data_IF_629845506489
#
_entry.id   IF_629845506489
#
_cell.length_a   1.000
_cell.length_b   1.000
_cell.length_c   1.000
_cell.angle_alpha   90.00
_cell.angle_beta   90.00
_cell.angle_gamma   90.00
#
_symmetry.space_group_name_H-M   'P 1'
#
loop_
_entity.id
_entity.type
_entity.pdbx_description
1 polymer ?
#
# COMPACT_ATOMS: atom_id res chain seq x y z
N UNK A 1 -31.69 0.92 14.17
CA UNK A 1 -32.91 1.68 13.35
C UNK A 1 -33.94 0.87 13.80
N UNK A 2 -35.26 2.01 14.47
CA UNK A 2 -36.81 1.29 14.85
C UNK A 2 -37.58 1.37 13.66
N UNK A 3 -37.68 -0.11 13.41
CA UNK A 3 -38.88 -0.35 12.07
C UNK A 3 -39.82 -0.06 12.76
N UNK A 4 -40.77 0.84 12.10
CA UNK A 4 -42.10 1.95 11.96
C UNK A 4 -43.11 1.14 11.08
N UNK A 5 -44.32 0.04 11.57
CA UNK A 5 -45.00 -0.85 10.46
C UNK A 5 -45.97 0.66 9.77
N UNK A 6 -46.03 0.91 8.83
CA UNK A 6 -46.46 1.77 8.19
C UNK A 6 -46.92 3.16 7.84
N UNK A 7 -45.28 3.22 8.24
CA UNK A 7 -44.90 4.56 7.69
C UNK A 7 -44.06 4.83 6.05
N UNK A 8 -44.88 5.13 5.70
CA UNK A 8 -45.01 5.78 3.91
C UNK A 8 -42.98 5.58 3.56
N UNK A 9 -42.24 6.18 3.79
CA UNK A 9 -40.75 6.93 4.08
C UNK A 9 -40.21 6.87 5.12
N UNK A 10 -38.72 5.93 4.93
CA UNK A 10 -37.62 5.69 5.63
C UNK A 10 -37.25 6.95 6.30
N UNK A 11 -37.32 7.36 7.64
CA UNK A 11 -36.60 8.33 8.58
C UNK A 11 -35.81 7.76 8.78
N UNK A 12 -34.47 8.67 8.95
CA UNK A 12 -33.30 8.54 9.68
C UNK A 12 -32.70 9.66 10.97
N UNK A 13 -32.43 9.22 11.91
CA UNK A 13 -32.61 10.32 12.91
C UNK A 13 -31.37 10.71 12.86
N UNK A 14 -30.86 12.09 12.86
CA UNK A 14 -29.68 13.04 12.78
C UNK A 14 -29.02 12.64 14.14
N UNK A 15 -29.72 12.67 15.12
CA UNK A 15 -29.13 12.90 16.62
C UNK A 15 -29.00 11.13 16.70
N UNK A 16 -29.41 10.22 15.94
CA UNK A 16 -28.77 9.16 16.49
C UNK A 16 -27.59 8.42 15.63
N UNK A 17 -27.24 9.15 14.91
CA UNK A 17 -26.11 9.13 13.79
C UNK A 17 -24.53 9.99 14.51
N UNK A 18 -25.14 10.92 15.01
CA UNK A 18 -24.45 11.61 15.76
C UNK A 18 -23.95 11.09 16.78
N UNK A 19 -24.44 10.80 17.73
CA UNK A 19 -24.29 9.74 18.78
C UNK A 19 -23.33 8.44 18.50
N UNK A 20 -23.81 7.80 17.59
CA UNK A 20 -22.72 7.23 16.71
C UNK A 20 -21.15 7.30 16.18
N UNK A 21 -21.22 8.41 15.98
CA UNK A 21 -19.88 9.08 15.91
C UNK A 21 -20.12 9.51 14.04
N UNK A 22 -21.15 9.89 13.65
CA UNK A 22 -21.20 10.08 12.20
C UNK A 22 -21.47 11.74 12.11
N UNK A 23 -20.57 12.33 11.11
CA UNK A 23 -20.45 13.90 11.01
C UNK A 23 -21.89 13.95 10.10
N UNK A 24 -22.66 14.99 9.80
CA UNK A 24 -23.58 15.37 8.93
C UNK A 24 -23.29 16.26 8.96
N UNK A 25 -23.07 17.10 6.98
CA UNK A 25 -22.96 18.13 6.55
C UNK A 25 -23.96 18.53 5.76
N UNK A 26 -24.53 19.74 5.59
CA UNK A 26 -25.44 20.32 4.69
C UNK A 26 -24.67 21.35 4.59
N UNK A 27 -25.05 21.43 2.81
CA UNK A 27 -24.26 22.45 1.89
C UNK A 27 -24.80 22.84 0.70
N UNK A 28 -25.66 23.85 0.41
CA UNK A 28 -26.59 24.34 -0.07
C UNK A 28 -27.94 23.07 -0.63
N UNK A 29 -28.00 23.07 -2.07
CA UNK A 29 -29.07 21.46 -1.77
C UNK A 29 -28.43 20.23 -1.86
N UNK A 30 -27.06 19.95 -0.89
CA UNK A 30 -27.15 18.64 -1.02
C UNK A 30 -26.42 18.16 0.63
N UNK A 31 -26.66 17.03 0.81
CA UNK A 31 -26.20 16.68 2.25
C UNK A 31 -25.22 15.49 2.39
N UNK A 32 -24.38 15.26 3.02
CA UNK A 32 -23.31 14.26 3.23
C UNK A 32 -23.19 13.49 4.42
N UNK A 33 -23.56 12.46 4.84
CA UNK A 33 -23.17 11.68 6.18
C UNK A 33 -21.84 11.01 6.16
N UNK A 34 -21.16 11.43 6.70
CA UNK A 34 -19.66 10.95 6.90
C UNK A 34 -19.28 10.21 8.46
N UNK A 35 -18.65 9.19 8.34
CA UNK A 35 -17.81 8.39 9.92
C UNK A 35 -16.33 8.42 9.61
N UNK A 36 -15.06 9.43 9.56
CA UNK A 36 -14.28 9.51 9.98
C UNK A 36 -14.25 10.35 7.96
N UNK A 37 -13.36 9.63 7.60
CA UNK A 37 -12.86 9.60 6.15
C UNK A 37 -13.48 9.19 5.63
N UNK A 38 -14.87 8.66 5.58
CA UNK A 38 -15.67 7.76 4.56
C UNK A 38 -16.93 8.87 4.70
N UNK A 39 -17.39 8.66 3.39
CA UNK A 39 -19.25 9.25 2.83
C UNK A 39 -20.03 8.31 3.25
N UNK A 40 -20.81 7.82 4.04
CA UNK A 40 -21.52 6.72 4.13
C UNK A 40 -22.77 6.99 3.46
N UNK A 41 -23.28 8.16 3.13
CA UNK A 41 -24.12 8.72 2.29
C UNK A 41 -24.51 9.85 2.19
N UNK A 42 -25.00 10.38 0.75
CA UNK A 42 -24.77 11.83 0.50
C UNK A 42 -26.31 11.65 -0.45
N UNK A 43 -26.95 12.92 -0.99
CA UNK A 43 -28.27 13.04 -1.17
C UNK A 43 -28.39 14.63 -1.40
N UNK A 44 -29.41 14.74 -2.61
CA UNK A 44 -30.01 16.22 -2.04
C UNK A 44 -31.53 16.99 -1.73
N UNK A 45 -31.57 17.84 -1.91
CA UNK A 45 -33.07 18.79 -1.05
C UNK A 45 -33.87 18.14 -2.12
N UNK A 46 -34.66 18.01 -1.60
CA UNK A 46 -36.17 18.04 -1.91
C UNK A 46 -37.34 18.54 -1.58
N UNK A 47 -38.11 19.81 -1.99
CA UNK A 47 -38.60 20.73 -0.85
C UNK A 47 -37.82 21.43 -0.04
N UNK A 48 -38.52 21.06 1.59
CA UNK A 48 -37.97 21.56 2.29
C UNK A 48 -37.44 19.79 3.11
N UNK A 49 -37.27 18.41 2.52
CA UNK A 49 -36.52 17.64 3.03
C UNK A 49 -35.36 16.91 2.39
N UNK A 50 -34.57 16.54 3.24
CA UNK A 50 -33.33 15.83 2.88
C UNK A 50 -33.42 14.88 2.53
N UNK A 51 -33.60 14.08 1.16
CA UNK A 51 -34.12 13.12 0.46
C UNK A 51 -32.16 12.09 0.02
N UNK A 52 -32.21 10.74 0.63
CA UNK A 52 -31.51 9.75 0.21
C UNK A 52 -32.18 9.87 -1.31
N UNK A 53 -31.59 10.37 -2.48
CA UNK A 53 -32.04 9.88 -3.98
C UNK A 53 -31.39 8.15 -4.41
N UNK A 54 -32.11 7.08 -4.25
CA UNK A 54 -31.69 5.81 -4.13
C UNK A 54 -31.09 5.25 -3.67
N UNK A 55 -31.74 4.38 -2.40
CA UNK A 55 -31.93 3.00 -1.67
C UNK A 55 -30.58 2.52 -2.39
N UNK A 56 -30.34 2.23 -3.94
CA UNK A 56 -29.27 1.60 -4.76
C UNK A 56 -27.71 1.74 -4.63
N UNK A 57 -27.52 3.22 -3.65
CA UNK A 57 -26.39 3.79 -2.63
C UNK A 57 -26.45 3.87 -1.51
N UNK A 58 -27.14 3.74 -1.08
CA UNK A 58 -27.13 2.88 0.68
C UNK A 58 -25.99 1.55 0.39
N UNK A 59 -24.12 1.92 0.24
CA UNK A 59 -23.82 0.70 0.49
C UNK A 59 -24.27 0.46 1.70
N UNK A 60 -24.65 -0.94 1.26
CA UNK A 60 -25.28 -2.06 2.04
C UNK A 60 -23.73 -2.27 2.36
N UNK A 61 -23.25 -2.46 3.66
CA UNK A 61 -22.65 -3.05 4.06
C UNK A 61 -22.74 -4.66 3.95
N UNK A 62 -23.01 -5.10 2.68
CA UNK A 62 -23.45 -6.46 2.91
C UNK A 62 -22.59 -7.27 3.39
N UNK A 63 -22.87 -7.76 4.13
CA UNK A 63 -22.03 -9.32 4.88
C UNK A 63 -20.53 -9.29 4.35
N UNK A 64 -20.15 -9.54 4.14
CA UNK A 64 -18.44 -9.62 3.44
C UNK A 64 -18.19 -10.70 4.03
N UNK A 65 -17.87 -11.92 3.29
CA UNK A 65 -18.08 -13.15 3.99
C UNK A 65 -17.20 -12.87 5.03
N UNK A 66 -17.36 -13.73 6.06
CA UNK A 66 -16.35 -13.41 7.12
C UNK A 66 -14.97 -14.32 6.83
N UNK A 67 -15.23 -15.24 6.16
CA UNK A 67 -14.03 -16.07 5.37
C UNK A 67 -13.10 -15.17 4.57
N UNK A 68 -13.44 -14.06 3.97
CA UNK A 68 -12.73 -13.60 2.68
C UNK A 68 -12.58 -12.64 3.45
N UNK A 69 -13.06 -11.96 4.64
CA UNK A 69 -12.41 -10.82 5.49
C UNK A 69 -11.03 -11.43 6.12
N UNK A 70 -11.57 -12.28 7.32
CA UNK A 70 -10.14 -13.31 7.44
C UNK A 70 -9.10 -13.38 7.04
N UNK A 71 -9.19 -13.86 5.51
CA UNK A 71 -8.35 -13.73 4.72
C UNK A 71 -7.36 -12.70 4.14
N UNK A 72 -8.40 -11.22 3.89
CA UNK A 72 -8.24 -9.82 3.55
C UNK A 72 -6.93 -9.78 4.82
N UNK A 73 -7.14 -9.80 5.97
CA UNK A 73 -6.53 -9.88 7.11
C UNK A 73 -5.01 -10.50 7.19
N UNK A 74 -5.22 -11.80 6.81
CA UNK A 74 -4.19 -12.00 7.23
C UNK A 74 -2.84 -12.37 6.28
N UNK A 75 -3.22 -11.79 4.98
CA UNK A 75 -2.53 -11.34 3.93
C UNK A 75 -2.00 -9.81 3.83
N UNK A 76 -1.93 -9.34 4.90
CA UNK A 76 -2.02 -8.02 5.03
C UNK A 76 -2.43 -7.18 4.17
N UNK A 77 -3.83 -7.14 4.42
CA UNK A 77 -4.58 -6.39 3.88
C UNK A 77 -4.53 -6.26 2.10
N UNK A 78 -4.57 -7.57 1.24
CA UNK A 78 -4.22 -7.30 0.00
C UNK A 78 -5.50 -7.51 -0.52
N UNK A 79 -5.19 -6.63 -1.91
CA UNK A 79 -6.47 -5.98 -2.93
C UNK A 79 -7.71 -7.53 -3.02
N UNK A 80 -8.51 -7.14 -3.02
CA UNK A 80 -9.63 -8.11 -3.66
C UNK A 80 -9.36 -8.75 -4.76
N UNK A 81 -8.82 -7.89 -6.00
CA UNK A 81 -8.31 -8.30 -7.22
C UNK A 81 -7.19 -9.74 -7.09
N UNK A 82 -5.99 -9.09 -5.97
CA UNK A 82 -5.04 -10.05 -5.73
C UNK A 82 -5.77 -11.31 -5.16
N UNK A 83 -6.52 -11.45 -4.05
CA UNK A 83 -7.34 -12.42 -3.60
C UNK A 83 -7.76 -13.33 -5.25
N UNK A 84 -8.31 -12.77 -5.47
CA UNK A 84 -9.75 -13.55 -6.87
C UNK A 84 -8.08 -14.07 -7.32
N UNK A 85 -6.83 -13.99 -7.78
CA UNK A 85 -5.88 -14.10 -8.03
C UNK A 85 -5.36 -15.46 -7.93
N UNK A 86 -5.31 -15.40 -6.15
CA UNK A 86 -4.95 -16.44 -5.40
C UNK A 86 -6.16 -17.92 -5.31
N UNK A 87 -7.46 -16.60 -5.40
CA UNK A 87 -8.33 -17.96 -5.51
C UNK A 87 -8.73 -18.78 -6.60
N UNK A 88 -7.86 -18.42 -7.96
CA UNK A 88 -8.34 -18.72 -8.96
C UNK A 88 -7.25 -19.89 -9.40
N UNK A 89 -6.22 -19.75 -8.48
CA UNK A 89 -4.84 -20.48 -8.17
C UNK A 89 -5.13 -21.51 -6.97
N UNK A 90 -6.12 -22.00 -6.46
CA UNK A 90 -6.67 -22.64 -5.47
C UNK A 90 -5.65 -22.50 -4.11
N UNK A 91 -5.21 -21.88 -4.57
CA UNK A 91 -4.57 -21.02 -2.88
C UNK A 91 -5.10 -20.77 -1.99
N UNK A 92 -6.17 -20.59 -2.12
CA UNK A 92 -7.50 -20.23 -0.55
C UNK A 92 -8.34 -21.26 -0.55
N UNK A 93 -8.31 -22.74 -0.11
CA UNK A 93 -9.18 -23.77 -0.13
C UNK A 93 -10.44 -23.03 0.58
N UNK A 94 -10.14 -22.52 1.42
CA UNK A 94 -11.61 -22.64 2.74
C UNK A 94 -12.62 -21.39 1.58
N UNK A 95 -12.78 -20.35 0.36
CA UNK A 95 -13.17 -19.40 0.12
C UNK A 95 -13.74 -20.53 -1.19
N UNK A 96 -15.00 -19.46 -1.60
CA UNK A 96 -15.86 -20.36 -2.68
C UNK A 96 -15.84 -18.74 -3.96
N UNK A 97 -16.17 -17.78 -3.13
CA UNK A 97 -15.70 -16.80 -3.55
C UNK A 97 -15.09 -15.21 -2.94
N UNK A 98 -14.42 -13.84 -3.76
CA UNK A 98 -13.72 -13.22 -2.20
C UNK A 98 -14.99 -12.21 -2.74
N UNK A 99 -15.63 -11.92 -1.43
CA UNK A 99 -16.05 -10.26 -0.81
C UNK A 99 -15.70 -9.40 0.00
N UNK A 100 -14.58 -8.35 -0.16
CA UNK A 100 -13.88 -7.95 1.20
C UNK A 100 -14.53 -7.13 1.83
N UNK A 101 -15.54 -6.36 0.95
CA UNK A 101 -16.30 -5.69 1.34
C UNK A 101 -15.63 -3.79 1.71
N UNK A 102 -15.98 -3.04 2.71
CA UNK A 102 -14.89 -1.75 2.90
C UNK A 102 -14.14 -2.42 4.16
N UNK A 103 -12.80 -2.32 3.92
CA UNK A 103 -12.26 -2.23 4.79
C UNK A 103 -11.60 -1.15 5.26
N UNK A 104 -12.10 -0.20 6.82
CA UNK A 104 -11.62 1.01 7.17
C UNK A 104 -10.26 1.11 7.35
N UNK A 105 -9.41 -0.06 8.02
CA UNK A 105 -8.02 0.00 8.45
C UNK A 105 -7.63 0.20 6.75
N UNK A 106 -8.09 -0.63 5.73
CA UNK A 106 -7.37 0.18 3.86
C UNK A 106 -7.75 1.40 4.26
N UNK A 107 -8.90 1.93 4.26
CA UNK A 107 -9.32 2.76 3.86
C UNK A 107 -7.98 4.36 4.90
N UNK A 108 -8.29 4.11 6.17
CA UNK A 108 -7.24 5.09 7.00
C UNK A 108 -5.59 4.60 6.60
N UNK A 109 -5.43 3.29 6.36
CA UNK A 109 -4.05 3.18 5.69
C UNK A 109 -3.50 3.59 4.02
N UNK A 110 -4.57 4.04 3.66
CA UNK A 110 -4.46 4.64 1.76
C UNK A 110 -4.78 5.62 1.36
N UNK A 111 -4.79 6.36 2.37
CA UNK A 111 -5.22 7.57 2.63
C UNK A 111 -4.88 9.09 1.25
N UNK A 112 -3.94 8.28 0.44
CA UNK A 112 -3.58 9.19 -0.35
C UNK A 112 -2.71 8.62 -2.06
N UNK A 113 -4.30 8.08 -2.98
CA UNK A 113 -3.63 7.75 -4.13
C UNK A 113 -3.49 8.79 -5.36
N UNK A 114 -3.04 9.07 -5.15
CA UNK A 114 -2.62 10.09 -6.65
C UNK A 114 -2.13 9.02 -7.74
N UNK A 115 -3.11 8.90 -8.34
CA UNK A 115 -3.26 8.26 -9.98
C UNK A 115 -2.35 9.11 -10.87
N UNK A 116 -1.43 8.26 -11.12
CA UNK A 116 -0.41 8.65 -12.15
C UNK A 116 -0.25 8.04 -13.28
N UNK A 117 -0.52 8.63 -14.27
CA UNK A 117 -0.95 7.87 -15.82
C UNK A 117 0.17 6.75 -15.93
N UNK A 118 -0.22 6.30 -16.55
CA UNK A 118 0.79 4.59 -16.78
C UNK A 118 1.15 5.09 -18.41
N UNK A 119 2.54 5.40 -18.12
CA UNK A 119 3.89 5.19 -19.17
C UNK A 119 4.30 3.91 -18.66
N UNK A 120 3.50 2.56 -19.37
CA UNK A 120 4.37 1.48 -19.29
C UNK A 120 5.42 1.18 -19.75
N UNK A 121 6.48 0.84 -19.15
CA UNK A 121 7.93 0.23 -19.52
C UNK A 121 7.77 -0.99 -19.29
N UNK A 122 7.44 -1.74 -19.86
CA UNK A 122 8.53 -3.52 -20.11
C UNK A 122 8.67 -3.57 -19.05
N UNK A 123 8.73 -4.34 -18.39
CA UNK A 123 10.06 -4.99 -17.29
C UNK A 123 10.69 -5.61 -17.78
N UNK A 124 12.08 -5.60 -17.28
CA UNK A 124 13.05 -6.81 -17.45
C UNK A 124 12.85 -7.85 -17.67
N UNK A 125 13.49 -8.68 -18.49
CA UNK A 125 13.05 -10.01 -18.51
C UNK A 125 14.16 -10.96 -17.64
N UNK A 126 15.28 -10.48 -17.22
CA UNK A 126 16.68 -11.21 -16.31
C UNK A 126 16.34 -10.73 -15.15
N UNK A 127 16.56 -11.46 -13.98
CA UNK A 127 16.72 -10.69 -12.86
C UNK A 127 18.00 -10.52 -12.56
N UNK A 128 18.14 -9.19 -11.71
CA UNK A 128 18.98 -8.35 -11.35
C UNK A 128 19.69 -8.09 -12.75
N UNK A 129 18.93 -7.72 -13.71
CA UNK A 129 19.16 -6.57 -14.67
C UNK A 129 19.45 -5.19 -14.02
N UNK A 130 18.29 -4.72 -13.58
CA UNK A 130 18.03 -3.50 -13.18
C UNK A 130 17.48 -3.75 -11.99
N UNK A 131 17.85 -3.04 -10.79
CA UNK A 131 17.58 -2.69 -9.04
C UNK A 131 17.05 -1.49 -9.04
N UNK A 132 15.79 -1.05 -8.64
CA UNK A 132 15.27 0.10 -8.51
C UNK A 132 15.48 0.39 -6.86
N UNK A 133 15.80 1.36 -6.54
CA UNK A 133 16.15 1.86 -4.72
C UNK A 133 15.95 3.03 -4.73
N UNK A 134 14.97 3.42 -3.21
CA UNK A 134 14.53 4.51 -2.73
C UNK A 134 14.61 4.50 -1.15
N UNK A 135 15.00 5.23 -0.84
CA UNK A 135 14.97 5.07 1.06
C UNK A 135 13.97 6.27 1.57
N UNK A 136 13.17 5.77 1.76
CA UNK A 136 12.25 6.27 3.05
C UNK A 136 12.32 6.19 4.18
N UNK A 137 11.65 7.97 4.51
CA UNK A 137 11.97 8.51 6.10
C UNK A 137 12.25 9.83 6.11
N UNK A 138 12.46 10.89 7.33
CA UNK A 138 12.57 9.73 8.41
C UNK A 138 11.20 9.68 8.79
N UNK A 139 11.28 8.87 9.93
CA UNK A 139 10.05 8.31 10.50
C UNK A 139 10.09 9.22 11.52
N UNK A 140 8.75 9.79 11.48
CA UNK A 140 7.56 10.87 13.31
C UNK A 140 8.56 10.01 14.52
N UNK A 141 8.14 8.75 14.53
CA UNK A 141 9.03 8.31 15.60
C UNK A 141 10.09 6.61 15.43
N UNK A 142 11.03 6.76 16.15
CA UNK A 142 12.26 6.27 16.10
C UNK A 142 11.19 4.37 16.09
N UNK A 143 11.95 3.16 15.10
CA UNK A 143 11.61 1.94 15.64
C UNK A 143 12.09 1.36 17.11
N UNK A 144 11.32 -0.10 17.29
CA UNK A 144 12.27 -0.54 18.60
C UNK A 144 13.44 -1.13 18.71
N UNK A 145 14.08 -0.65 17.31
CA UNK A 145 15.63 -1.06 17.27
C UNK A 145 16.31 0.41 16.74
N UNK A 146 15.25 1.53 17.24
CA UNK A 146 15.91 2.91 17.01
C UNK A 146 16.79 3.47 15.79
N UNK A 147 15.62 2.64 14.62
CA UNK A 147 15.65 3.25 13.06
C UNK A 147 14.57 3.66 12.74
N UNK A 148 15.06 5.11 12.34
CA UNK A 148 14.29 6.25 11.12
C UNK A 148 14.28 6.09 10.09
N UNK A 149 14.85 5.23 8.88
CA UNK A 149 14.35 5.20 7.78
C UNK A 149 14.65 3.54 7.19
N UNK A 150 14.17 3.31 6.03
CA UNK A 150 14.23 2.18 5.88
C UNK A 150 14.88 2.02 4.06
N UNK A 151 15.89 1.09 3.07
CA UNK A 151 15.98 1.30 2.57
C UNK A 151 15.36 0.00 1.45
N UNK A 152 14.77 -0.18 0.45
CA UNK A 152 14.63 -0.79 -0.93
C UNK A 152 15.03 -1.10 -1.45
N UNK A 153 15.34 -2.44 -1.84
CA UNK A 153 16.26 -3.01 -3.32
C UNK A 153 15.11 -3.68 -4.02
N UNK A 154 14.58 -3.59 -5.51
CA UNK A 154 13.22 -3.94 -6.21
C UNK A 154 14.05 -4.64 -7.02
N UNK A 155 14.10 -5.81 -7.08
CA UNK A 155 14.01 -5.89 -8.67
C UNK A 155 13.29 -6.56 -9.74
N UNK A 156 13.42 -5.09 -11.04
CA UNK A 156 12.52 -4.71 -12.23
C UNK A 156 11.86 -5.98 -12.56
N UNK A 157 12.19 -7.53 -12.58
CA UNK A 157 11.88 -8.48 -13.52
C UNK A 157 10.98 -9.32 -12.64
N UNK A 158 11.34 -9.52 -11.49
CA UNK A 158 10.74 -10.30 -10.66
C UNK A 158 9.75 -9.93 -9.30
N UNK A 159 9.92 -8.17 -9.04
CA UNK A 159 9.31 -7.62 -8.35
C UNK A 159 9.30 -7.76 -6.86
N UNK A 160 10.68 -9.07 -6.86
CA UNK A 160 10.90 -9.03 -5.35
C UNK A 160 11.32 -7.57 -4.73
N UNK A 161 11.33 -7.93 -3.34
CA UNK A 161 11.06 -6.44 -2.55
C UNK A 161 12.69 -7.02 -1.34
N UNK A 162 13.42 -6.27 -1.26
CA UNK A 162 13.98 -6.46 0.00
C UNK A 162 14.30 -5.16 0.68
N UNK A 163 14.36 -5.07 1.76
CA UNK A 163 13.87 -3.90 3.26
C UNK A 163 14.95 -4.01 3.96
N UNK A 164 15.53 -3.02 4.23
CA UNK A 164 16.45 -2.52 5.11
C UNK A 164 16.46 -1.46 6.48
N UNK A 165 15.81 -1.39 7.78
CA UNK A 165 16.05 -0.35 8.14
C UNK A 165 17.28 0.01 8.34
N UNK A 166 17.10 1.44 8.64
CA UNK A 166 18.69 2.55 9.21
C UNK A 166 18.67 3.46 9.98
N UNK A 167 19.36 3.43 10.68
CA UNK A 167 19.09 4.84 11.68
C UNK A 167 19.93 5.92 11.37
N UNK A 168 20.60 5.95 10.12
CA UNK A 168 21.13 6.99 9.04
C UNK A 168 20.91 6.77 7.52
N UNK A 169 20.78 8.08 7.12
CA UNK A 169 21.06 7.81 5.39
C UNK A 169 21.87 7.45 5.01
N UNK A 170 23.18 7.90 6.05
CA UNK A 170 24.50 7.40 5.62
C UNK A 170 24.96 5.75 5.68
N UNK A 171 23.85 5.01 5.95
CA UNK A 171 24.44 3.80 6.00
C UNK A 171 23.77 2.65 4.75
N UNK A 172 23.21 3.75 3.91
CA UNK A 172 22.70 2.69 2.63
C UNK A 172 23.69 2.14 1.47
N UNK A 173 25.28 3.04 1.98
CA UNK A 173 26.18 2.01 0.78
C UNK A 173 26.73 1.07 1.77
N UNK A 174 26.65 0.73 3.10
CA UNK A 174 26.89 -0.61 3.43
C UNK A 174 26.10 -1.30 3.68
N UNK A 175 25.12 -1.56 3.76
CA UNK A 175 23.50 -1.93 3.56
C UNK A 175 23.35 -2.20 2.06
N UNK A 176 23.98 -1.67 1.41
CA UNK A 176 23.98 -1.90 -0.47
C UNK A 176 24.98 -3.00 -0.95
N UNK A 177 26.27 -2.82 -0.58
CA UNK A 177 27.43 -3.65 -0.03
C UNK A 177 26.98 -4.84 0.52
N UNK A 178 26.20 -5.30 1.26
CA UNK A 178 25.94 -6.27 2.21
C UNK A 178 24.85 -7.26 1.24
N UNK A 179 23.77 -6.58 1.56
CA UNK A 179 22.66 -7.13 0.47
C UNK A 179 22.81 -7.72 -1.16
N UNK A 180 24.15 -6.56 -1.69
CA UNK A 180 24.52 -7.31 -3.39
C UNK A 180 25.64 -8.36 -2.99
N UNK A 181 26.48 -8.53 -2.24
CA UNK A 181 26.84 -9.91 -1.73
C UNK A 181 25.98 -10.77 -1.76
N UNK A 182 25.05 -10.99 -0.93
CA UNK A 182 24.86 -11.71 -0.52
C UNK A 182 23.29 -12.62 -1.76
N UNK A 183 22.61 -11.23 -2.32
CA UNK A 183 21.89 -11.77 -3.90
C UNK A 183 22.62 -12.49 -4.97
N UNK A 184 24.22 -11.92 -4.90
CA UNK A 184 24.54 -11.99 -6.41
C UNK A 184 25.11 -13.75 -5.67
N UNK A 185 25.34 -14.13 -4.37
CA UNK A 185 25.86 -15.52 -3.89
C UNK A 185 24.63 -16.24 -3.71
N UNK A 186 23.36 -15.58 -3.46
CA UNK A 186 21.69 -16.72 -3.92
C UNK A 186 21.91 -16.99 -4.96
N UNK A 187 22.04 -16.27 -5.77
CA UNK A 187 21.27 -16.15 -7.36
C UNK A 187 22.28 -16.70 -8.37
N UNK A 188 23.51 -16.69 -8.14
CA UNK A 188 24.51 -16.57 -8.86
C UNK A 188 24.87 -15.37 -9.80
N UNK A 189 23.82 -14.66 -10.09
CA UNK A 189 23.97 -13.60 -11.14
C UNK A 189 24.39 -12.04 -10.55
N UNK A 190 24.83 -11.06 -11.61
CA UNK A 190 25.79 -10.22 -11.02
C UNK A 190 24.37 -8.92 -11.12
N UNK A 191 24.58 -8.15 -10.51
CA UNK A 191 23.52 -7.04 -10.82
C UNK A 191 24.21 -6.29 -11.78
N UNK A 192 23.95 -5.66 -13.01
CA UNK A 192 23.84 -4.83 -14.07
C UNK A 192 23.75 -3.07 -13.92
N UNK A 193 22.64 -3.28 -13.10
CA UNK A 193 22.21 -1.90 -13.37
C UNK A 193 21.19 -1.33 -11.93
N UNK A 194 21.71 -0.35 -11.50
CA UNK A 194 21.26 0.72 -10.17
C UNK A 194 20.59 1.85 -10.54
N UNK A 195 19.12 2.05 -10.19
CA UNK A 195 18.07 3.19 -10.20
C UNK A 195 18.05 3.53 -8.87
N UNK A 196 18.33 4.66 -8.71
CA UNK A 196 17.60 5.30 -7.50
C UNK A 196 17.22 6.89 -7.81
N UNK A 197 16.93 7.56 -7.05
CA UNK A 197 16.67 9.43 -7.43
C UNK A 197 17.93 9.78 -7.36
N UNK A 198 18.15 11.24 -7.50
CA UNK A 198 19.29 11.81 -7.19
C UNK A 198 19.11 12.17 -5.73
N UNK A 199 19.03 11.10 -4.49
CA UNK A 199 19.40 11.59 -3.20
C UNK A 199 20.78 11.63 -2.83
N UNK A 200 21.68 12.51 -1.60
CA UNK A 200 22.93 12.47 -1.77
C UNK A 200 23.45 11.31 -1.41
N UNK A 201 22.23 10.23 -0.29
CA UNK A 201 23.54 8.70 -0.14
C UNK A 201 23.93 8.44 -1.55
N UNK A 202 23.11 8.29 -2.27
CA UNK A 202 23.81 7.77 -3.75
C UNK A 202 24.25 8.67 -4.59
N UNK A 203 25.37 10.07 -4.06
CA UNK A 203 25.94 10.97 -4.63
C UNK A 203 27.58 10.93 -4.04
N UNK A 204 27.17 9.83 -3.03
CA UNK A 204 28.67 9.57 -2.12
C UNK A 204 29.85 8.81 -3.41
N UNK A 205 30.77 9.71 -3.43
CA UNK A 205 32.18 8.99 -4.22
C UNK A 205 32.51 7.50 -4.01
N UNK A 206 32.26 7.32 -2.89
CA UNK A 206 32.55 5.35 -2.23
C UNK A 206 31.77 4.12 -3.00
N UNK A 207 30.65 5.08 -3.02
CA UNK A 207 29.05 4.52 -3.72
C UNK A 207 29.33 4.19 -5.07
N UNK A 208 29.68 5.57 -6.04
CA UNK A 208 29.99 5.49 -6.93
C UNK A 208 31.08 4.47 -7.36
N UNK A 209 31.99 5.33 -6.78
CA UNK A 209 33.19 4.00 -6.98
C UNK A 209 33.50 2.49 -6.85
N UNK A 210 32.79 2.39 -5.93
CA UNK A 210 31.94 0.78 -5.85
C UNK A 210 31.43 0.23 -6.87
N UNK A 211 30.26 0.55 -7.39
CA UNK A 211 29.59 0.24 -8.52
C UNK A 211 30.18 0.39 -9.59
N UNK A 212 30.94 1.62 -9.85
CA UNK A 212 31.89 0.95 -10.91
C UNK A 212 33.10 -0.15 -11.35
N UNK A 213 33.90 0.03 -10.13
CA UNK A 213 34.91 -1.47 -10.14
C UNK A 213 34.16 -2.91 -9.81
N UNK A 214 32.48 -2.47 -9.47
CA UNK A 214 31.82 -4.03 -9.68
C UNK A 214 31.17 -3.89 -11.01
N UNK A 215 31.50 -3.14 -11.90
CA UNK A 215 30.99 -3.17 -13.33
C UNK A 215 29.00 -2.63 -13.31
N UNK A 216 28.52 -2.18 -11.93
CA UNK A 216 27.12 -1.80 -12.33
C UNK A 216 26.99 -0.14 -12.97
N UNK A 217 25.87 -0.19 -13.65
CA UNK A 217 25.35 1.27 -14.25
C UNK A 217 24.65 2.26 -13.11
N UNK A 218 25.05 2.96 -12.95
CA UNK A 218 24.13 3.53 -12.02
C UNK A 218 23.21 4.62 -13.05
N UNK A 219 21.96 4.42 -12.81
CA UNK A 219 21.14 5.37 -13.73
C UNK A 219 20.37 5.58 -12.49
N UNK A 220 20.52 7.19 -12.80
CA UNK A 220 19.94 8.54 -11.68
C UNK A 220 18.76 9.28 -13.05
N UNK A 221 17.25 9.44 -11.94
CA UNK A 221 16.77 10.34 -12.11
C UNK A 221 17.31 11.13 -12.61
N UNK A 222 16.36 11.45 -14.13
CA UNK A 222 16.42 13.16 -14.46
C UNK A 222 15.72 14.46 -13.29
N UNK A 223 16.39 15.03 -12.97
CA UNK A 223 16.09 15.89 -11.82
C UNK A 223 14.53 16.64 -12.34
N UNK A 224 13.53 16.89 -11.23
CA UNK A 224 11.71 16.69 -11.45
C UNK A 224 10.95 15.99 -12.57
N UNK A 225 11.92 14.23 -12.59
CA UNK A 225 11.21 13.55 -13.29
C UNK A 225 10.67 12.19 -12.35
N UNK A 226 10.37 12.29 -11.18
CA UNK A 226 10.07 11.67 -10.12
C UNK A 226 9.38 10.11 -11.01
N UNK A 227 8.54 10.02 -12.35
CA UNK A 227 8.30 8.88 -12.81
C UNK A 227 9.53 8.03 -13.27
N UNK A 228 10.58 8.78 -13.18
CA UNK A 228 11.58 7.48 -13.72
C UNK A 228 12.15 6.28 -12.28
N UNK A 229 11.85 7.16 -10.67
CA UNK A 229 11.63 6.16 -10.25
C UNK A 229 10.64 5.59 -9.01
N UNK A 230 9.33 5.77 -10.12
CA UNK A 230 8.23 5.10 -9.95
C UNK A 230 8.01 4.12 -9.53
N UNK A 231 8.69 3.23 -9.87
CA UNK A 231 8.66 1.40 -9.22
C UNK A 231 8.86 1.32 -7.77
N UNK A 232 10.56 2.05 -7.25
CA UNK A 232 10.69 2.15 -5.71
C UNK A 232 9.76 3.03 -5.46
N UNK A 233 8.82 4.35 -5.41
CA UNK A 233 8.37 5.13 -4.99
C UNK A 233 6.93 4.16 -4.65
N UNK A 234 6.27 3.43 -5.89
CA UNK A 234 5.02 3.27 -5.58
C UNK A 234 5.21 1.82 -4.98
N UNK A 235 6.17 1.16 -4.46
CA UNK A 235 6.69 -0.26 -3.67
C UNK A 235 6.61 0.61 -2.03
N UNK A 236 7.59 1.44 -1.77
CA UNK A 236 7.67 2.38 -0.60
C UNK A 236 6.04 2.75 -0.13
N UNK A 237 5.31 3.23 -0.86
CA UNK A 237 3.81 3.45 -0.67
C UNK A 237 2.99 2.41 -0.28
N UNK A 238 3.15 0.85 -1.20
CA UNK A 238 2.44 0.18 -0.48
C UNK A 238 2.53 -0.59 0.30
N UNK A 239 4.25 -0.80 0.79
CA UNK A 239 4.58 -0.97 2.16
C UNK A 239 4.28 -0.03 3.10
N UNK A 240 4.02 0.91 3.37
CA UNK A 240 3.91 1.81 3.94
C UNK A 240 2.09 1.50 4.48
N UNK A 241 1.31 1.78 3.55
CA UNK A 241 -0.14 1.73 3.10
C UNK A 241 -0.43 0.24 3.80
N UNK A 242 0.08 -0.89 3.74
CA UNK A 242 0.10 -2.20 4.31
C UNK A 242 0.66 -2.48 5.90
N UNK A 243 1.78 -1.88 5.88
CA UNK A 243 2.14 -1.98 7.41
C UNK A 243 1.40 -0.96 8.42
N UNK A 244 0.84 0.27 7.86
CA UNK A 244 -0.24 1.28 8.49
C UNK A 244 -1.87 0.40 8.42
N UNK A 245 -2.28 -0.27 7.93
CA UNK A 245 -3.74 -0.90 7.38
C UNK A 245 -3.45 -1.86 8.75
N UNK A 246 -2.25 -2.76 8.78
CA UNK A 246 -2.03 -3.88 9.39
C UNK A 246 -1.89 -3.41 11.04
N UNK A 247 -1.19 -2.17 11.29
CA UNK A 247 -0.86 -1.94 12.65
C UNK A 247 -2.21 -1.02 13.03
N UNK A 248 -2.83 -0.68 12.76
CA UNK A 248 -4.22 0.20 12.90
C UNK A 248 -5.44 -0.88 13.10
N UNK A 249 -5.24 -2.04 12.37
CA UNK A 249 -6.57 -3.30 12.56
C UNK A 249 -5.98 -3.48 14.06
N UNK A 250 -4.82 -3.93 14.24
CA UNK A 250 -4.24 -4.77 15.88
C UNK A 250 -4.12 -3.99 16.69
N UNK A 251 -3.91 -2.67 16.46
CA UNK A 251 -3.86 -1.26 17.42
C UNK A 251 -2.54 -1.26 17.43
N UNK A 252 -1.55 -1.99 17.17
CA UNK A 252 -0.37 -1.26 17.59
C UNK A 252 0.39 -0.18 17.31
N UNK A 253 1.50 0.06 18.51
CA UNK A 253 1.64 1.26 19.02
C UNK A 253 2.97 1.92 17.25
N UNK A 254 2.99 3.08 17.37
CA UNK A 254 3.55 3.77 16.54
C UNK A 254 5.26 3.08 15.82
N UNK A 255 5.91 2.90 17.44
CA UNK A 255 6.79 2.33 17.23
C UNK A 255 7.49 1.13 16.60
N UNK A 256 6.09 0.48 16.36
CA UNK A 256 6.63 -0.93 15.73
C UNK A 256 6.16 -0.95 13.70
N UNK A 257 6.35 0.31 13.20
CA UNK A 257 6.36 0.58 11.90
C UNK A 257 7.17 -0.46 11.35
N UNK A 258 8.10 -0.26 11.76
CA UNK A 258 9.59 -1.37 11.38
C UNK A 258 9.32 -2.67 10.80
N UNK A 259 8.39 -3.25 12.38
CA UNK A 259 8.12 -4.60 12.15
C UNK A 259 6.92 -4.78 11.23
N UNK A 260 5.97 -4.01 11.20
CA UNK A 260 4.91 -3.99 10.05
C UNK A 260 5.50 -3.87 8.75
N UNK A 261 6.02 -2.82 8.42
CA UNK A 261 7.17 -2.93 7.09
C UNK A 261 7.77 -4.11 6.90
N UNK A 262 8.79 -4.98 7.49
CA UNK A 262 9.04 -6.07 7.04
C UNK A 262 8.06 -7.36 7.03
N UNK A 263 6.76 -7.03 7.69
CA UNK A 263 5.90 -7.95 7.39
C UNK A 263 4.97 -7.99 6.39
N UNK A 264 4.92 -6.43 5.93
CA UNK A 264 4.52 -6.28 4.51
C UNK A 264 4.83 -6.69 3.37
N UNK A 265 6.60 -6.67 3.27
CA UNK A 265 7.50 -7.00 2.58
C UNK A 265 7.70 -8.27 2.39
N UNK A 266 7.18 -9.10 3.67
CA UNK A 266 7.60 -10.60 3.53
C UNK A 266 6.05 -10.94 2.60
N UNK A 267 4.99 -10.36 3.23
CA UNK A 267 3.76 -10.42 2.33
C UNK A 267 3.50 -10.52 0.66
N UNK A 268 4.22 -9.27 0.45
CA UNK A 268 4.32 -9.04 -0.80
C UNK A 268 5.04 -9.94 -1.61
N UNK A 269 6.50 -10.39 -1.28
CA UNK A 269 7.06 -11.28 -2.01
C UNK A 269 6.52 -12.71 -1.87
N UNK A 270 5.14 -13.02 -1.34
CA UNK A 270 4.23 -14.06 -1.21
C UNK A 270 2.98 -14.13 -2.15
N UNK A 271 2.89 -13.18 -2.15
CA UNK A 271 1.78 -12.55 -3.13
C UNK A 271 1.55 -12.70 -4.43
N UNK A 272 0.67 -12.77 -5.42
CA UNK A 272 0.27 -12.08 -6.49
C UNK A 272 0.67 -10.58 -6.81
N UNK A 273 1.58 -10.20 -7.77
CA UNK A 273 2.28 -9.54 -8.24
C UNK A 273 1.39 -8.75 -9.07
N UNK A 274 0.62 -7.94 -9.34
CA UNK A 274 -0.09 -7.02 -10.47
C UNK A 274 0.74 -6.93 -11.89
N UNK A 275 1.91 -6.15 -11.94
CA UNK A 275 3.22 -6.28 -12.81
C UNK A 275 3.57 -7.70 -13.42
N UNK A 276 3.52 -8.84 -12.47
CA UNK A 276 3.99 -10.29 -13.10
C UNK A 276 2.36 -11.17 -13.40
N UNK A 277 1.70 -10.27 -14.06
CA UNK A 277 0.48 -11.21 -14.67
C UNK A 277 -0.30 -12.04 -13.68
N UNK A 278 -0.06 -11.38 -12.38
CA UNK A 278 -0.50 -12.41 -11.02
C UNK A 278 0.74 -13.28 -10.43
N UNK A 279 1.34 -13.44 -10.95
CA UNK A 279 3.08 -14.02 -10.94
C UNK A 279 3.25 -13.78 -9.51
N UNK A 280 4.26 -14.49 -8.33
CA UNK A 280 4.73 -14.60 -7.22
C UNK A 280 6.12 -13.63 -7.47
N UNK A 281 6.37 -12.43 -6.60
CA UNK A 281 7.95 -12.51 -6.83
C UNK A 281 8.78 -13.64 -6.49
#
# INVERSE_FOLDING_TARGET
>A
MRHIPGLKRNLISVGQLDREGYCITFSGHEWKITKGALITARGKKSGTLYVTSNLENIIAVTDADEKSNLWHQRLGHMSEKGMKTLLSKGKLPDLKNVDVGLCENCIFGKQKKVSLAKIGKTPKTERLELIHTDVWGPSPVSSLAGSLYYVTFIDDSTRKVWVYFLKKKSEVFDTFRKWKAMVENETGLKIKKLRSDNGGEYKDSRFKEFCANSGIKMEKTVPMTPQQNGVAERMNRTLNERARSMRIHVGLPKFLWAEAINTAAYLINRGPSVPLDGGIP
#
